data_IF_075043596019
#
_entry.id   IF_075043596019
#
_cell.length_a   1.000
_cell.length_b   1.000
_cell.length_c   1.000
_cell.angle_alpha   90.00
_cell.angle_beta   90.00
_cell.angle_gamma   90.00
#
_symmetry.space_group_name_H-M   'P 1'
#
loop_
_entity.id
_entity.type
_entity.pdbx_description
1 polymer ?
#
# COMPACT_ATOMS: atom_id res chain seq x y z
N UNK A 1 -17.06 -10.23 18.12
CA UNK A 1 -16.19 -10.57 17.29
C UNK A 1 -17.18 -11.84 16.23
N UNK A 2 -17.05 -11.63 15.15
CA UNK A 2 -17.80 -12.53 14.29
C UNK A 2 -17.11 -13.15 12.90
N UNK A 3 -17.14 -14.66 12.57
CA UNK A 3 -16.28 -15.21 12.05
C UNK A 3 -16.99 -15.88 11.17
N UNK A 4 -17.16 -15.56 9.94
CA UNK A 4 -18.19 -15.86 8.18
C UNK A 4 -17.15 -16.76 7.56
N UNK A 5 -15.86 -17.15 8.29
CA UNK A 5 -15.24 -18.28 7.45
C UNK A 5 -15.84 -19.24 6.29
N UNK A 6 -16.26 -20.27 7.20
CA UNK A 6 -16.92 -21.25 6.37
C UNK A 6 -17.99 -20.64 4.98
N UNK A 7 -18.99 -19.60 5.59
CA UNK A 7 -20.15 -19.10 4.64
C UNK A 7 -19.05 -18.17 3.84
N UNK A 8 -18.27 -17.94 3.63
CA UNK A 8 -17.14 -17.40 2.28
C UNK A 8 -17.24 -18.46 1.98
N UNK A 9 -16.38 -19.61 2.42
CA UNK A 9 -15.86 -20.90 1.97
C UNK A 9 -16.66 -21.39 1.02
N UNK A 10 -18.21 -21.44 1.73
CA UNK A 10 -19.29 -22.03 0.67
C UNK A 10 -19.61 -21.27 -0.68
N UNK A 11 -19.16 -19.92 -0.58
CA UNK A 11 -19.71 -18.94 -1.29
C UNK A 11 -18.36 -19.33 -2.39
N UNK A 12 -17.44 -18.95 -2.11
CA UNK A 12 -15.99 -19.80 -3.28
C UNK A 12 -16.17 -20.52 -3.71
N UNK A 13 -16.62 -21.70 -3.11
CA UNK A 13 -16.61 -23.06 -3.63
C UNK A 13 -17.98 -23.19 -4.76
N UNK A 14 -18.93 -22.64 -4.32
CA UNK A 14 -20.23 -21.98 -5.14
C UNK A 14 -19.65 -21.79 -6.64
N UNK A 15 -18.70 -20.56 -6.48
CA UNK A 15 -18.58 -19.87 -7.69
C UNK A 15 -17.40 -20.40 -8.52
N UNK A 16 -16.63 -21.49 -7.62
CA UNK A 16 -15.60 -22.04 -8.50
C UNK A 16 -16.34 -22.46 -9.30
N UNK A 17 -17.38 -23.51 -8.67
CA UNK A 17 -18.37 -24.43 -9.45
C UNK A 17 -18.76 -24.07 -11.05
N UNK A 18 -19.50 -22.86 -10.62
CA UNK A 18 -20.16 -22.08 -11.12
C UNK A 18 -19.48 -21.60 -12.40
N UNK A 19 -18.10 -21.34 -12.31
CA UNK A 19 -17.34 -20.08 -13.11
C UNK A 19 -17.45 -19.17 -12.77
N UNK A 20 -18.09 -18.34 -11.96
CA UNK A 20 -18.66 -16.91 -11.25
C UNK A 20 -17.57 -16.49 -11.51
N UNK A 21 -16.77 -15.20 -11.86
CA UNK A 21 -16.09 -14.23 -11.23
C UNK A 21 -16.77 -13.44 -10.41
N UNK A 22 -16.04 -13.34 -9.17
CA UNK A 22 -16.05 -12.69 -7.86
C UNK A 22 -15.42 -11.03 -7.40
N UNK A 23 -16.22 -10.41 -7.03
CA UNK A 23 -15.81 -9.01 -6.41
C UNK A 23 -15.52 -9.01 -5.28
N UNK A 24 -14.50 -9.30 -4.69
CA UNK A 24 -14.10 -9.14 -3.38
C UNK A 24 -13.66 -7.83 -2.91
N UNK A 25 -14.38 -7.25 -1.82
CA UNK A 25 -14.72 -5.92 -0.95
C UNK A 25 -15.13 -6.21 0.36
N UNK A 26 -14.79 -5.21 1.07
CA UNK A 26 -15.09 -4.47 2.18
C UNK A 26 -15.81 -3.56 2.38
N UNK A 27 -15.03 -2.40 3.06
CA UNK A 27 -15.60 -1.51 2.97
C UNK A 27 -15.33 -0.59 1.75
N UNK A 28 -14.84 -0.88 0.93
CA UNK A 28 -14.63 -0.76 -0.65
C UNK A 28 -14.34 0.66 -0.64
N UNK A 29 -13.72 1.34 0.35
CA UNK A 29 -13.00 2.88 0.45
C UNK A 29 -11.86 3.00 -0.72
N UNK A 30 -11.27 1.96 -1.70
CA UNK A 30 -10.18 1.91 -2.24
C UNK A 30 -10.55 1.57 -3.74
N UNK A 31 -11.69 1.80 -3.91
CA UNK A 31 -12.35 1.08 -5.63
C UNK A 31 -11.47 1.97 -6.55
N UNK A 32 -11.36 2.86 -6.38
CA UNK A 32 -10.56 3.59 -7.22
C UNK A 32 -9.30 3.23 -7.63
N UNK A 33 -8.66 1.78 -7.15
CA UNK A 33 -7.49 1.82 -7.16
C UNK A 33 -7.20 0.63 -8.25
N UNK A 34 -6.10 0.12 -9.10
CA UNK A 34 -6.33 -0.30 -10.13
C UNK A 34 -7.97 -0.95 -11.25
N UNK A 35 -7.74 -1.70 -12.08
CA UNK A 35 -9.22 -1.52 -13.06
C UNK A 35 -10.28 -1.76 -12.23
N UNK A 36 -11.86 -1.43 -12.77
CA UNK A 36 -12.56 -2.04 -12.36
C UNK A 36 -12.71 -3.49 -12.39
N UNK A 37 -13.33 -4.13 -11.60
CA UNK A 37 -13.61 -5.62 -11.71
C UNK A 37 -15.11 -6.27 -12.16
N UNK A 38 -15.53 -6.99 -12.99
CA UNK A 38 -16.91 -7.01 -13.17
C UNK A 38 -17.00 -8.76 -12.60
N UNK A 39 -17.94 -8.92 -11.78
CA UNK A 39 -18.41 -10.02 -11.07
C UNK A 39 -19.61 -10.67 -9.48
N UNK A 40 -20.15 -11.20 -9.17
CA UNK A 40 -20.69 -11.27 -8.18
C UNK A 40 -20.14 -10.07 -7.17
N UNK A 41 -20.55 -9.44 -6.30
CA UNK A 41 -20.08 -8.90 -4.85
C UNK A 41 -19.52 -10.27 -3.60
N UNK A 42 -18.68 -10.27 -3.59
CA UNK A 42 -18.74 -10.91 -2.28
C UNK A 42 -18.11 -10.10 -0.59
N UNK A 43 -18.94 -9.98 0.20
CA UNK A 43 -18.31 -8.77 1.40
C UNK A 43 -17.71 -9.39 2.35
N UNK A 44 -16.95 -9.33 2.69
CA UNK A 44 -15.96 -9.48 3.92
C UNK A 44 -16.28 -8.91 4.80
N UNK A 45 -16.72 -7.80 4.91
CA UNK A 45 -16.57 -6.74 6.22
C UNK A 45 -17.18 -7.17 7.21
N UNK A 46 -18.24 -8.30 7.36
CA UNK A 46 -18.33 -8.95 8.50
C UNK A 46 -17.73 -9.93 9.05
N UNK A 47 -16.31 -10.21 8.63
CA UNK A 47 -15.85 -10.84 8.90
C UNK A 47 -14.60 -10.04 9.84
N UNK A 48 -14.90 -9.85 10.90
CA UNK A 48 -13.98 -8.40 11.98
C UNK A 48 -14.20 -9.32 13.45
N UNK A 49 -12.87 -8.41 14.22
CA UNK A 49 -12.76 -8.67 15.26
C UNK A 49 -11.38 -9.06 15.45
N UNK A 50 -10.82 -8.65 16.75
CA UNK A 50 -9.57 -8.94 17.18
C UNK A 50 -9.43 -10.19 17.33
N UNK A 51 -8.47 -11.51 17.19
CA UNK A 51 -8.54 -12.77 17.30
C UNK A 51 -7.46 -12.94 18.55
N UNK A 52 -6.17 -12.51 18.86
CA UNK A 52 -5.40 -12.25 19.42
C UNK A 52 -4.32 -11.25 19.66
N UNK A 53 -4.45 -10.95 20.61
CA UNK A 53 -3.60 -9.58 21.11
C UNK A 53 -2.60 -9.61 22.28
N UNK A 54 -1.02 -9.51 21.92
CA UNK A 54 -0.72 -9.75 23.01
C UNK A 54 1.23 -8.45 22.81
N UNK A 55 0.71 -7.68 24.04
CA UNK A 55 1.00 -6.17 24.22
C UNK A 55 2.57 -6.53 24.28
N UNK A 56 2.93 -7.67 25.11
CA UNK A 56 4.17 -7.62 25.37
C UNK A 56 5.40 -8.25 24.13
N UNK A 57 4.29 -8.76 23.39
CA UNK A 57 5.39 -9.11 22.10
C UNK A 57 5.30 -8.35 20.96
N UNK A 58 4.75 -6.94 21.20
CA UNK A 58 4.30 -6.38 19.93
C UNK A 58 3.68 -6.81 18.90
N UNK A 59 2.71 -7.74 18.75
CA UNK A 59 2.21 -8.29 18.11
C UNK A 59 0.19 -8.61 18.22
N UNK A 60 -0.24 -8.41 17.02
CA UNK A 60 -1.63 -8.58 17.13
C UNK A 60 -2.06 -9.56 15.86
N UNK A 61 -3.26 -10.19 16.15
CA UNK A 61 -3.74 -11.10 15.04
C UNK A 61 -5.33 -10.77 14.61
N UNK A 62 -5.59 -10.12 13.74
CA UNK A 62 -7.74 -9.90 13.89
C UNK A 62 -7.62 -10.02 12.23
N UNK A 63 -9.40 -10.18 12.54
CA UNK A 63 -9.93 -10.30 11.27
C UNK A 63 -9.99 -9.14 10.19
N UNK A 64 -9.84 -9.52 8.81
CA UNK A 64 -9.64 -8.47 7.67
C UNK A 64 -10.65 -7.35 7.31
N UNK A 65 -11.69 -7.96 8.02
CA UNK A 65 -13.18 -6.87 7.86
C UNK A 65 -12.92 -6.31 9.33
N UNK A 66 -12.19 -6.73 10.21
CA UNK A 66 -11.51 -5.21 11.36
C UNK A 66 -11.48 -3.55 10.71
N UNK A 67 -12.00 -3.21 11.45
CA UNK A 67 -11.75 -1.23 11.36
C UNK A 67 -10.59 -1.08 11.39
N UNK A 68 -9.67 -0.35 11.22
CA UNK A 68 -8.00 0.30 11.33
C UNK A 68 -8.55 1.71 12.35
N UNK A 69 -9.85 1.98 12.50
CA UNK A 69 -10.08 2.46 13.81
C UNK A 69 -10.23 2.01 14.92
N UNK A 70 -10.74 0.74 15.35
CA UNK A 70 -11.19 -0.40 16.32
C UNK A 70 -9.57 -0.83 16.47
N UNK A 71 -8.51 -0.71 15.50
CA UNK A 71 -7.40 -1.35 16.00
C UNK A 71 -6.79 -0.30 16.90
N UNK A 72 -6.99 0.85 15.69
CA UNK A 72 -5.75 2.56 16.37
C UNK A 72 -6.49 2.34 18.05
N UNK A 73 -7.69 2.43 18.03
CA UNK A 73 -8.73 2.63 19.49
C UNK A 73 -7.83 1.95 20.35
N UNK A 74 -7.84 0.48 20.61
CA UNK A 74 -7.21 -0.63 21.45
C UNK A 74 -5.61 -0.04 21.27
N UNK A 75 -5.15 -0.04 20.74
CA UNK A 75 -3.34 0.12 20.66
C UNK A 75 -3.44 1.29 21.10
N UNK A 76 -4.22 2.34 20.98
CA UNK A 76 -3.88 3.86 21.76
C UNK A 76 -3.97 3.65 23.16
N UNK A 77 -4.80 2.76 23.79
CA UNK A 77 -4.87 2.01 25.30
C UNK A 77 -3.61 1.88 25.91
N UNK A 78 -2.86 1.40 25.05
CA UNK A 78 -1.71 0.88 25.67
C UNK A 78 -0.28 1.34 25.22
N UNK A 79 -0.46 2.50 24.49
CA UNK A 79 0.37 3.05 24.22
C UNK A 79 1.29 2.25 22.97
N UNK A 80 0.81 2.01 22.36
CA UNK A 80 1.34 1.23 21.36
C UNK A 80 0.51 1.93 19.56
N UNK A 81 1.00 1.12 18.89
CA UNK A 81 0.66 1.61 16.73
C UNK A 81 0.79 0.28 16.21
N UNK A 82 0.04 0.20 15.00
CA UNK A 82 0.26 -0.80 14.20
C UNK A 82 2.12 -0.43 13.73
N UNK A 83 3.00 -1.43 13.07
CA UNK A 83 3.71 -1.63 12.66
C UNK A 83 4.23 -0.71 11.63
N UNK A 84 3.14 -0.02 11.05
CA UNK A 84 2.94 0.37 9.91
C UNK A 84 1.75 1.54 9.59
N UNK A 85 2.26 2.38 8.82
CA UNK A 85 1.44 3.77 9.52
C UNK A 85 0.16 4.24 7.53
N UNK A 86 -0.71 3.19 7.21
CA UNK A 86 -1.43 3.11 6.48
C UNK A 86 -2.39 4.17 6.08
N UNK A 87 -2.65 4.85 4.81
CA UNK A 87 -4.17 6.08 4.74
C UNK A 87 -5.51 5.31 5.14
N UNK A 88 -5.83 5.66 5.72
CA UNK A 88 -7.09 5.81 6.55
C UNK A 88 -8.22 5.91 5.20
N UNK A 89 -8.44 6.98 4.34
CA UNK A 89 -9.39 7.12 3.43
C UNK A 89 -10.48 7.33 3.63
N UNK A 90 -11.22 6.39 5.17
CA UNK A 90 -12.55 6.80 5.47
C UNK A 90 -12.48 5.94 6.41
N UNK A 91 -13.51 6.49 7.83
CA UNK A 91 -12.97 5.52 9.13
C UNK A 91 -13.78 4.44 8.55
N UNK A 92 -14.50 4.14 7.67
CA UNK A 92 -14.65 2.29 7.90
C UNK A 92 -13.83 1.58 7.19
N UNK A 93 -12.56 2.51 6.69
CA UNK A 93 -11.26 1.28 6.08
C UNK A 93 -11.15 0.37 7.00
N UNK A 94 -10.92 -0.93 6.35
CA UNK A 94 -10.53 -2.19 7.13
C UNK A 94 -8.89 -2.58 6.53
N UNK A 95 -8.64 -3.64 7.66
CA UNK A 95 -7.43 -4.04 7.69
C UNK A 95 -7.39 -5.21 6.50
N UNK A 96 -7.96 -5.78 6.17
CA UNK A 96 -8.11 -6.74 4.66
C UNK A 96 -7.99 -5.76 3.57
N UNK A 97 -8.18 -4.97 3.65
CA UNK A 97 -8.67 -4.02 1.96
C UNK A 97 -6.65 -3.24 2.18
N UNK A 98 -6.87 -2.60 3.18
CA UNK A 98 -5.55 -2.07 3.52
C UNK A 98 -4.32 -2.75 3.05
N UNK A 99 -3.94 -4.35 3.55
CA UNK A 99 -3.35 -5.31 3.28
C UNK A 99 -3.09 -5.49 1.58
N UNK A 100 -4.81 -5.90 1.00
CA UNK A 100 -4.33 -6.21 0.17
C UNK A 100 -4.39 -5.27 -0.99
N UNK A 101 -4.35 -3.57 -0.54
CA UNK A 101 -4.00 -2.35 -1.47
C UNK A 101 -2.31 -2.30 -1.54
N UNK A 102 -1.03 -2.74 -0.34
CA UNK A 102 -0.53 -1.91 0.09
C UNK A 102 -0.15 -0.78 -0.17
N UNK A 103 -1.37 -0.45 0.88
CA UNK A 103 -1.12 1.62 1.11
C UNK A 103 -0.51 1.86 2.43
N UNK A 104 0.77 2.62 1.95
CA UNK A 104 1.38 2.86 2.99
C UNK A 104 1.91 4.38 3.01
N UNK A 105 1.69 4.91 4.50
CA UNK A 105 1.90 6.56 4.11
C UNK A 105 3.26 7.21 5.31
N UNK A 106 3.24 8.17 5.39
CA UNK A 106 4.36 9.14 5.26
C UNK A 106 6.24 8.10 6.00
N UNK A 107 5.77 7.49 7.14
CA UNK A 107 6.75 6.76 7.74
C UNK A 107 6.88 5.32 6.99
N UNK A 108 6.64 4.85 6.30
CA UNK A 108 6.92 3.50 5.45
C UNK A 108 8.64 3.05 5.44
N UNK A 109 9.14 4.18 4.98
CA UNK A 109 10.99 3.90 5.06
C UNK A 109 11.44 4.34 6.24
N UNK A 110 10.83 4.23 7.22
CA UNK A 110 11.18 4.74 8.60
C UNK A 110 11.35 3.25 9.47
N UNK A 111 9.76 2.98 9.81
CA UNK A 111 8.77 2.12 10.10
C UNK A 111 8.70 0.41 9.45
N UNK A 112 8.81 1.10 8.36
CA UNK A 112 8.03 -0.06 7.02
C UNK A 112 6.92 0.05 6.36
N UNK A 113 6.59 -0.62 5.45
CA UNK A 113 5.70 -0.98 5.02
C UNK A 113 4.52 -1.66 5.07
N UNK A 114 2.96 -1.76 4.78
CA UNK A 114 2.48 -2.63 5.06
C UNK A 114 2.91 -4.08 5.23
N UNK A 115 3.50 -4.41 4.06
CA UNK A 115 4.29 -5.47 3.75
C UNK A 115 5.35 -6.14 4.78
N UNK A 116 6.30 -5.53 5.62
CA UNK A 116 7.24 -5.39 6.22
C UNK A 116 6.95 -5.36 7.67
N UNK A 117 5.43 -5.10 8.07
CA UNK A 117 4.69 -5.74 9.07
C UNK A 117 3.76 -6.83 9.13
N UNK A 118 3.76 -7.01 7.82
CA UNK A 118 2.70 -8.59 8.57
C UNK A 118 3.91 -9.56 8.78
N UNK A 119 3.40 -10.56 9.66
CA UNK A 119 4.00 -11.98 10.38
C UNK A 119 3.63 -13.30 9.87
N UNK A 120 2.41 -12.88 9.29
CA UNK A 120 1.11 -14.28 9.20
C UNK A 120 -0.19 -13.66 8.63
N UNK A 121 -0.61 -14.73 7.99
CA UNK A 121 -1.71 -14.48 7.30
C UNK A 121 -3.32 -15.98 7.39
N UNK A 122 -3.94 -15.88 7.06
CA UNK A 122 -4.67 -17.12 6.72
C UNK A 122 -6.26 -16.39 5.62
N UNK A 123 -6.14 -17.38 4.36
CA UNK A 123 -6.82 -16.65 3.40
C UNK A 123 -7.64 -18.50 3.14
N UNK A 124 -8.53 -17.52 2.23
CA UNK A 124 -8.90 -18.45 1.17
C UNK A 124 -8.83 -18.42 -0.11
N UNK A 125 -8.18 -19.39 -0.76
CA UNK A 125 -7.78 -19.55 -2.08
C UNK A 125 -9.04 -19.71 -3.04
N UNK A 126 -9.11 -19.64 -4.27
CA UNK A 126 -10.30 -19.46 -5.44
C UNK A 126 -11.25 -20.58 -5.72
N UNK A 127 -10.26 -22.43 -5.05
CA UNK A 127 -11.49 -23.22 -4.82
C UNK A 127 -11.87 -23.18 -3.66
N UNK A 128 -11.59 -22.35 -2.35
CA UNK A 128 -12.32 -22.32 -1.21
C UNK A 128 -11.60 -23.61 -0.31
N UNK A 129 -10.34 -23.56 -0.66
CA UNK A 129 -9.59 -23.77 0.70
C UNK A 129 -9.35 -22.92 1.17
N UNK A 130 -9.15 -23.00 2.53
CA UNK A 130 -8.44 -22.28 3.72
C UNK A 130 -6.92 -22.42 4.34
N UNK A 131 -6.09 -21.28 3.98
CA UNK A 131 -4.79 -21.85 3.93
C UNK A 131 -3.91 -20.70 4.48
N UNK A 132 -2.71 -21.31 5.75
CA UNK A 132 -2.58 -20.44 6.27
C UNK A 132 -0.75 -20.41 6.31
N UNK A 133 -0.35 -19.43 6.14
CA UNK A 133 0.98 -18.44 5.89
C UNK A 133 1.36 -17.99 7.12
N UNK A 134 2.97 -18.15 7.35
CA UNK A 134 4.13 -17.35 8.03
C UNK A 134 2.89 -18.01 10.00
N UNK A 135 3.51 -17.04 10.99
CA UNK A 135 3.60 -17.28 12.56
C UNK A 135 4.16 -16.34 12.84
N UNK A 136 3.66 -16.40 14.49
CA UNK A 136 4.39 -15.05 15.57
C UNK A 136 5.96 -15.84 15.57
N UNK A 137 6.24 -16.34 15.74
CA UNK A 137 8.18 -16.62 15.61
C UNK A 137 8.71 -16.76 14.82
N UNK A 138 9.75 -15.75 14.92
CA UNK A 138 10.93 -14.73 13.76
C UNK A 138 11.70 -16.28 12.95
N UNK A 139 11.20 -17.33 12.77
CA UNK A 139 12.30 -18.96 12.65
C UNK A 139 11.04 -18.85 11.07
N UNK A 140 11.31 -18.51 10.15
CA UNK A 140 10.83 -19.00 9.31
C UNK A 140 11.29 -19.43 8.11
N UNK A 141 12.61 -20.38 8.49
CA UNK A 141 14.10 -20.99 7.83
C UNK A 141 13.58 -22.06 6.17
N UNK A 142 12.26 -22.38 5.92
CA UNK A 142 11.75 -22.71 4.72
C UNK A 142 10.38 -22.76 4.28
N UNK A 143 10.53 -21.52 3.29
CA UNK A 143 9.72 -21.91 2.37
C UNK A 143 9.63 -20.47 1.64
N UNK A 144 8.74 -19.67 0.33
CA UNK A 144 8.70 -18.65 -0.31
C UNK A 144 7.63 -17.80 1.16
N UNK A 145 8.22 -16.63 1.35
CA UNK A 145 7.01 -15.72 2.15
C UNK A 145 5.69 -14.99 1.60
N UNK A 146 4.36 -16.58 1.58
CA UNK A 146 3.67 -15.95 0.61
C UNK A 146 2.89 -15.06 1.71
N UNK A 147 3.08 -14.58 3.06
CA UNK A 147 2.27 -13.48 3.71
C UNK A 147 2.41 -11.94 3.34
N UNK A 148 3.89 -11.88 2.50
CA UNK A 148 4.47 -10.82 2.14
C UNK A 148 3.85 -10.53 0.73
N UNK A 149 3.56 -11.59 -0.04
CA UNK A 149 2.60 -11.44 -1.41
C UNK A 149 1.89 -11.11 -1.54
N UNK A 150 0.54 -11.32 -0.37
CA UNK A 150 -0.41 -11.06 -0.58
C UNK A 150 -0.45 -9.82 -0.12
N UNK A 151 0.18 -9.12 0.18
CA UNK A 151 0.40 -7.32 0.53
C UNK A 151 -0.05 -7.15 -0.90
N UNK A 152 -0.81 -6.25 -1.38
CA UNK A 152 -0.77 -5.69 -2.93
C UNK A 152 -1.42 -6.72 -3.96
N UNK A 153 -1.66 -7.78 -3.59
CA UNK A 153 -2.74 -8.76 -4.43
C UNK A 153 -3.92 -8.32 -5.27
N UNK A 154 -4.55 -7.12 -4.55
CA UNK A 154 -5.61 -6.47 -4.35
C UNK A 154 -6.68 -7.74 -4.46
N UNK A 155 -6.53 -8.80 -4.45
CA UNK A 155 -7.43 -9.64 -3.80
C UNK A 155 -6.94 -10.69 -4.84
N UNK A 156 -6.71 -11.00 -6.04
CA UNK A 156 -6.56 -11.68 -6.76
C UNK A 156 -5.57 -12.90 -6.83
N UNK A 157 -4.89 -12.93 -5.86
CA UNK A 157 -4.72 -14.07 -5.21
C UNK A 157 -4.74 -15.23 -4.08
N UNK A 158 -6.60 -14.61 -3.25
CA UNK A 158 -7.14 -15.12 -2.23
C UNK A 158 -7.77 -14.11 -1.58
N UNK A 159 -8.76 -14.25 -0.79
CA UNK A 159 -8.98 -13.46 0.12
C UNK A 159 -8.62 -13.74 1.77
N UNK A 160 -8.24 -12.37 2.14
CA UNK A 160 -8.21 -12.61 3.35
C UNK A 160 -8.74 -12.29 4.37
N UNK A 161 -8.53 -13.48 5.27
CA UNK A 161 -9.33 -13.53 6.46
C UNK A 161 -8.74 -13.42 8.09
N UNK A 162 -7.61 -13.75 8.04
CA UNK A 162 -7.00 -13.35 9.69
C UNK A 162 -5.39 -12.62 8.90
N UNK A 163 -5.17 -11.57 9.69
CA UNK A 163 -3.83 -10.76 9.41
C UNK A 163 -3.40 -10.88 10.98
N UNK A 164 -1.99 -11.66 11.27
CA UNK A 164 -0.95 -11.35 12.36
C UNK A 164 0.11 -10.37 11.88
N UNK A 165 -0.33 -9.03 12.53
CA UNK A 165 0.65 -8.14 12.15
C UNK A 165 1.65 -7.90 13.39
N UNK A 166 3.23 -7.08 13.37
CA UNK A 166 3.95 -6.65 14.34
C UNK A 166 3.77 -4.90 14.86
N UNK A 167 3.85 -4.65 15.89
CA UNK A 167 3.25 -3.25 16.53
C UNK A 167 4.73 -2.58 16.80
N UNK A 168 4.51 -1.13 17.04
CA UNK A 168 5.45 -0.68 17.94
C UNK A 168 4.89 0.54 18.62
N UNK A 169 6.07 0.15 19.73
CA UNK A 169 5.49 1.26 20.96
C UNK A 169 5.29 2.84 20.91
N UNK A 170 4.33 3.57 21.07
CA UNK A 170 4.25 5.09 20.72
C UNK A 170 5.51 6.09 20.88
N UNK A 171 5.81 6.81 20.09
CA UNK A 171 7.09 7.76 20.41
C UNK A 171 6.78 8.35 21.69
N UNK A 172 7.73 8.71 22.34
CA UNK A 172 7.94 9.30 23.51
C UNK A 172 7.76 10.80 23.27
N UNK A 173 8.77 11.27 22.16
CA UNK A 173 8.20 13.07 22.14
C UNK A 173 8.22 12.26 20.41
N UNK A 174 7.79 13.97 19.88
CA UNK A 174 7.55 13.59 18.23
C UNK A 174 7.59 15.62 17.72
N UNK A 175 8.39 15.49 16.97
CA UNK A 175 8.98 16.87 16.70
C UNK A 175 8.73 16.74 15.36
N UNK A 176 7.43 18.07 14.92
CA UNK A 176 7.26 18.70 13.20
C UNK A 176 8.23 19.80 12.57
N UNK A 177 9.04 19.79 11.78
CA UNK A 177 10.14 20.68 11.61
C UNK A 177 10.09 21.06 10.16
N UNK A 178 10.00 22.32 9.95
CA UNK A 178 9.81 22.91 8.59
C UNK A 178 10.66 23.44 7.83
N UNK A 179 11.36 23.53 6.93
CA UNK A 179 12.27 24.29 5.85
C UNK A 179 12.15 24.53 4.62
N UNK A 180 12.24 26.23 4.23
CA UNK A 180 12.14 26.46 2.75
C UNK A 180 13.57 26.34 1.68
N UNK A 181 13.12 25.34 0.83
CA UNK A 181 14.42 24.92 0.44
C UNK A 181 14.08 24.07 -1.02
N UNK A 182 14.60 24.07 -2.14
CA UNK A 182 14.38 23.09 -3.42
C UNK A 182 13.95 22.62 -3.46
N UNK A 183 13.29 21.55 -4.21
CA UNK A 183 13.53 20.10 -4.09
C UNK A 183 14.72 18.99 -4.37
N UNK A 184 15.89 19.77 -4.94
CA UNK A 184 17.16 19.11 -5.02
C UNK A 184 17.88 19.31 -3.65
N UNK A 185 17.86 20.65 -3.14
CA UNK A 185 18.64 20.38 -1.52
C UNK A 185 17.63 19.25 -1.20
N UNK A 186 16.29 19.72 -0.58
CA UNK A 186 15.37 18.87 0.43
C UNK A 186 15.82 17.26 -0.27
N UNK A 187 16.36 16.67 -0.90
CA UNK A 187 16.41 15.36 -1.17
C UNK A 187 17.82 15.20 -0.72
N UNK A 188 18.69 16.18 -1.28
CA UNK A 188 19.92 16.15 -0.69
C UNK A 188 20.36 16.25 0.88
N UNK A 189 19.84 17.09 1.46
CA UNK A 189 19.73 17.23 2.74
C UNK A 189 18.97 15.74 3.64
N UNK A 190 17.86 15.62 3.04
CA UNK A 190 17.50 14.27 3.59
C UNK A 190 18.32 13.33 3.45
N UNK A 191 18.94 13.14 2.48
CA UNK A 191 20.37 11.75 2.11
C UNK A 191 21.59 12.35 3.15
N UNK A 192 21.35 13.12 3.29
CA UNK A 192 22.71 14.00 4.64
C UNK A 192 22.09 13.18 5.75
N UNK A 193 20.65 13.95 6.17
CA UNK A 193 20.69 13.52 7.33
C UNK A 193 20.16 12.08 7.81
N UNK A 194 19.78 11.39 6.54
CA UNK A 194 19.93 9.86 6.92
C UNK A 194 20.87 9.11 7.21
N UNK A 195 22.07 9.24 6.49
CA UNK A 195 23.20 8.84 6.49
C UNK A 195 24.21 9.76 8.31
N UNK A 196 23.45 10.45 8.73
CA UNK A 196 23.99 10.97 10.06
C UNK A 196 23.08 10.33 11.07
N UNK A 197 21.91 9.49 10.44
CA UNK A 197 21.01 8.88 11.72
C UNK A 197 20.56 9.70 12.08
N UNK A 198 20.35 10.86 11.75
CA UNK A 198 18.76 12.06 12.42
C UNK A 198 17.38 10.75 12.58
N UNK A 199 16.74 11.23 13.59
CA UNK A 199 16.10 10.01 13.78
C UNK A 199 14.66 10.43 13.04
N UNK A 200 14.63 10.51 12.14
CA UNK A 200 13.37 10.97 11.02
C UNK A 200 12.49 9.75 11.39
N UNK A 201 11.52 10.09 11.51
CA UNK A 201 10.43 9.47 11.58
C UNK A 201 9.05 9.14 10.32
N UNK A 202 9.35 10.93 9.90
CA UNK A 202 8.59 11.34 8.51
C UNK A 202 8.91 12.01 7.38
N UNK A 203 9.07 12.46 6.27
CA UNK A 203 9.47 13.15 5.49
C UNK A 203 8.40 13.31 4.28
N UNK A 204 8.04 14.62 4.15
CA UNK A 204 7.81 15.19 2.67
C UNK A 204 8.09 16.15 2.06
N UNK A 205 7.99 17.08 0.81
CA UNK A 205 8.55 18.09 -0.19
C UNK A 205 7.23 18.09 -0.96
N UNK A 206 6.92 19.80 -0.25
CA UNK A 206 5.97 20.49 -1.45
C UNK A 206 6.41 21.10 -1.51
N UNK A 207 6.19 22.14 -2.86
CA UNK A 207 6.19 23.54 -2.94
C UNK A 207 7.12 24.45 -2.32
N UNK A 208 8.14 24.11 -2.60
CA UNK A 208 9.73 24.44 -1.57
C UNK A 208 9.67 24.06 -0.40
N UNK A 209 9.08 23.41 0.15
CA UNK A 209 9.11 23.90 1.88
C UNK A 209 9.50 21.96 2.20
N UNK A 210 10.46 21.62 3.00
CA UNK A 210 10.66 20.13 3.43
C UNK A 210 9.91 20.29 4.68
N UNK A 211 8.98 19.33 4.99
CA UNK A 211 8.25 19.28 6.38
C UNK A 211 9.41 17.80 7.03
N UNK A 212 9.74 17.83 8.17
CA UNK A 212 10.02 16.21 8.33
C UNK A 212 9.85 16.13 10.12
N UNK A 213 9.13 14.72 10.23
CA UNK A 213 9.13 14.79 11.55
C UNK A 213 10.13 13.58 12.07
N UNK A 214 10.37 14.58 13.58
CA UNK A 214 11.44 13.98 14.23
C UNK A 214 11.11 12.92 15.33
N UNK A 215 11.44 11.53 15.69
CA UNK A 215 10.84 10.98 16.85
C UNK A 215 12.23 10.62 17.94
N UNK A 216 12.18 10.48 18.84
CA UNK A 216 13.32 10.41 20.52
C UNK A 216 12.65 10.96 21.61
N UNK A 217 14.22 10.92 22.37
CA UNK A 217 14.07 12.14 23.48
C UNK A 217 13.55 13.21 23.35
N UNK A 218 13.35 14.06 24.41
CA UNK A 218 13.70 15.13 24.47
C UNK A 218 14.32 16.00 24.34
N UNK A 219 15.69 15.34 24.48
CA UNK A 219 16.96 15.71 25.12
C UNK A 219 18.04 15.85 23.23
N UNK A 220 17.25 14.55 22.89
CA UNK A 220 17.98 13.94 21.38
C UNK A 220 17.46 15.17 20.10
N UNK A 221 16.36 15.88 20.31
CA UNK A 221 15.17 16.35 19.79
C UNK A 221 15.76 18.07 19.46
N UNK A 222 16.00 18.62 20.84
CA UNK A 222 16.40 19.93 20.94
C UNK A 222 17.40 20.18 19.96
N UNK A 223 18.50 20.08 19.41
CA UNK A 223 19.79 19.94 19.03
C UNK A 223 19.27 20.31 17.48
N UNK A 224 18.13 19.78 16.49
CA UNK A 224 17.37 19.72 15.50
C UNK A 224 16.67 21.36 15.99
N UNK A 225 15.92 21.51 16.94
CA UNK A 225 14.91 23.11 16.69
C UNK A 225 15.80 24.17 16.63
N UNK A 226 17.04 23.76 17.49
CA UNK A 226 17.63 24.71 16.83
C UNK A 226 18.74 25.03 16.11
N UNK A 227 18.15 24.49 14.76
CA UNK A 227 19.17 24.45 13.66
C UNK A 227 18.80 25.71 12.79
N UNK A 228 19.66 26.37 12.31
CA UNK A 228 19.15 27.43 11.56
C UNK A 228 18.27 27.49 10.38
N UNK A 229 17.46 28.51 9.97
CA UNK A 229 16.30 27.91 9.09
C UNK A 229 15.31 26.93 9.16
N UNK A 230 15.31 26.45 10.39
CA UNK A 230 14.04 26.12 10.40
C UNK A 230 13.21 26.19 11.24
N UNK A 231 12.06 25.89 11.02
CA UNK A 231 10.37 26.18 11.67
C UNK A 231 10.09 25.29 12.49
N UNK A 232 9.95 25.03 13.81
CA UNK A 232 9.64 24.21 14.49
C UNK A 232 7.14 24.45 14.13
N UNK A 233 6.82 23.35 14.14
CA UNK A 233 5.39 23.72 13.58
C UNK A 233 5.02 23.07 15.36
N UNK A 234 3.79 23.68 15.35
CA UNK A 234 3.08 23.76 16.65
C UNK A 234 2.44 21.98 16.47
N UNK A 235 2.42 21.60 17.76
CA UNK A 235 1.91 20.03 18.11
C UNK A 235 0.68 19.98 17.77
N UNK A 236 -0.56 20.63 17.31
CA UNK A 236 -1.51 20.83 16.94
C UNK A 236 -1.72 20.56 15.22
N UNK A 237 -1.14 21.22 14.96
CA UNK A 237 -0.63 21.52 13.25
C UNK A 237 -0.38 20.16 13.04
N UNK A 238 0.90 20.27 13.50
CA UNK A 238 1.52 18.86 12.81
C UNK A 238 0.81 17.32 13.60
N UNK A 239 0.07 17.46 14.31
CA UNK A 239 -0.82 16.44 14.17
C UNK A 239 -2.55 16.55 13.17
N UNK A 240 -2.58 17.49 12.54
CA UNK A 240 -3.60 17.50 11.34
C UNK A 240 -2.35 17.25 9.92
N UNK A 241 -1.42 17.74 9.73
CA UNK A 241 -0.49 17.90 8.85
C UNK A 241 0.11 16.47 8.83
N UNK A 242 0.06 15.36 9.28
CA UNK A 242 0.64 14.13 8.62
C UNK A 242 -0.66 13.40 8.55
N UNK A 243 -1.47 13.17 8.98
CA UNK A 243 -2.69 12.76 8.54
C UNK A 243 -3.11 13.19 7.62
N UNK A 244 -3.15 14.51 7.49
CA UNK A 244 -3.56 15.24 5.80
C UNK A 244 -2.12 14.56 4.58
N UNK A 245 -1.19 14.08 4.84
CA UNK A 245 -0.15 14.25 3.96
C UNK A 245 -0.82 11.94 3.89
N UNK A 246 -0.68 11.19 5.04
CA UNK A 246 -0.81 9.87 4.70
C UNK A 246 -2.44 9.82 4.37
N UNK A 247 -3.57 10.79 4.77
CA UNK A 247 -5.00 10.16 4.29
C UNK A 247 -4.99 10.86 2.38
N UNK A 248 -3.94 11.64 1.80
CA UNK A 248 -4.19 12.45 0.87
C UNK A 248 -5.53 13.50 0.83
N UNK A 249 -5.31 14.03 1.81
CA UNK A 249 -6.44 15.38 2.11
C UNK A 249 -5.84 16.84 2.62
N UNK A 250 -4.04 16.29 2.34
CA UNK A 250 -3.18 18.06 2.02
C UNK A 250 -3.65 18.69 0.55
N UNK A 251 -3.54 19.58 0.14
CA UNK A 251 -3.91 20.47 -0.77
C UNK A 251 -3.17 20.00 -2.21
N UNK A 252 -2.45 19.50 -2.38
CA UNK A 252 -1.73 19.11 -3.27
C UNK A 252 -2.55 17.89 -3.74
N UNK A 253 -3.33 17.07 -2.76
CA UNK A 253 -4.00 15.72 -3.78
C UNK A 253 -5.43 16.29 -4.00
N UNK A 254 -5.54 17.60 -3.57
CA UNK A 254 -7.04 17.85 -4.29
C UNK A 254 -6.92 18.96 -5.81
N UNK A 255 -5.21 19.53 -5.75
CA UNK A 255 -5.72 20.61 -7.20
C UNK A 255 -6.00 19.47 -8.25
N UNK A 256 -6.20 18.43 -8.37
CA UNK A 256 -6.33 17.42 -9.85
C UNK A 256 -7.52 17.39 -10.72
N UNK A 257 -7.22 18.36 -11.66
CA UNK A 257 -8.26 18.95 -12.78
C UNK A 257 -8.46 17.48 -13.88
N UNK A 258 -9.50 17.74 -14.55
CA UNK A 258 -10.21 16.75 -15.43
C UNK A 258 -9.24 16.10 -16.60
N UNK A 259 -8.21 16.98 -16.69
CA UNK A 259 -7.12 16.88 -17.87
C UNK A 259 -6.22 16.06 -17.28
N UNK A 260 -5.77 16.40 -15.86
CA UNK A 260 -4.88 15.58 -15.26
C UNK A 260 -4.98 13.83 -14.58
N UNK A 261 -3.63 13.52 -14.69
CA UNK A 261 -3.58 12.18 -13.58
C UNK A 261 -2.58 12.56 -12.59
N UNK A 262 -3.01 11.64 -11.29
CA UNK A 262 -2.51 11.70 -10.09
C UNK A 262 -1.12 9.98 -10.35
N UNK A 263 0.29 10.23 -10.42
CA UNK A 263 0.53 9.28 -10.64
C UNK A 263 1.48 9.21 -9.31
N UNK A 264 1.58 7.46 -9.27
CA UNK A 264 2.47 7.29 -7.59
C UNK A 264 3.78 6.96 -8.62
N UNK A 265 5.17 7.57 -8.02
CA UNK A 265 5.86 7.05 -8.57
C UNK A 265 7.13 6.05 -7.95
N UNK A 266 8.11 5.10 -8.14
CA UNK A 266 8.97 4.83 -6.93
C UNK A 266 10.10 4.66 -7.58
N UNK A 267 11.10 5.45 -7.13
CA UNK A 267 12.31 5.30 -7.35
C UNK A 267 13.48 5.50 -6.27
N UNK A 268 14.80 5.13 -6.48
CA UNK A 268 15.66 5.54 -6.00
C UNK A 268 15.78 6.96 -4.88
N UNK A 269 15.70 6.94 -3.47
CA UNK A 269 16.08 8.24 -3.25
C UNK A 269 17.53 9.22 -3.61
N UNK A 270 18.25 8.99 -4.27
CA UNK A 270 18.95 9.09 -4.86
C UNK A 270 18.91 10.17 -6.13
N UNK A 271 17.62 9.61 -6.66
CA UNK A 271 17.30 10.61 -7.85
C UNK A 271 16.99 12.11 -7.98
N UNK A 272 17.41 12.36 -8.75
CA UNK A 272 17.11 13.94 -8.75
C UNK A 272 15.88 14.48 -9.51
N UNK A 273 15.57 15.39 -8.97
CA UNK A 273 14.47 15.81 -9.58
C UNK A 273 14.07 15.72 -11.11
N UNK A 274 12.56 15.46 -11.76
CA UNK A 274 12.83 15.38 -12.84
C UNK A 274 12.43 16.85 -13.60
N UNK A 275 12.77 16.53 -15.21
CA UNK A 275 12.19 17.41 -16.28
C UNK A 275 10.17 17.23 -16.63
N UNK A 276 10.32 16.49 -16.28
CA UNK A 276 8.62 16.19 -16.75
C UNK A 276 7.75 18.03 -16.50
N UNK A 277 6.76 18.16 -16.52
CA UNK A 277 6.29 19.12 -16.54
C UNK A 277 4.95 18.67 -15.71
N UNK A 278 5.12 19.47 -14.42
CA UNK A 278 3.71 19.44 -13.77
C UNK A 278 3.85 19.49 -12.31
N UNK A 279 3.12 18.74 -11.00
CA UNK A 279 3.61 19.60 -9.82
C UNK A 279 4.06 18.04 -9.33
N UNK A 280 4.91 18.37 -8.32
CA UNK A 280 5.75 17.37 -7.53
C UNK A 280 4.92 17.38 -5.84
N UNK A 281 4.87 16.54 -5.39
CA UNK A 281 5.14 16.17 -4.03
C UNK A 281 5.86 15.05 -4.03
N UNK A 282 7.27 15.23 -2.95
CA UNK A 282 8.27 13.95 -2.62
C UNK A 282 7.53 13.47 -1.75
N UNK A 283 8.00 12.23 -1.64
CA UNK A 283 7.40 11.58 -0.14
C UNK A 283 8.21 10.08 0.27
N UNK A 284 8.22 9.73 1.38
CA UNK A 284 9.57 8.49 1.58
C UNK A 284 10.58 9.01 1.77
N UNK A 285 11.16 10.14 1.50
CA UNK A 285 12.68 11.44 1.76
C UNK A 285 12.89 10.82 0.45
N UNK A 286 11.86 11.03 -0.21
CA UNK A 286 12.32 11.11 -1.91
C UNK A 286 12.28 9.79 -2.60
N UNK A 287 11.83 8.82 -2.46
CA UNK A 287 11.58 7.28 -2.82
C UNK A 287 10.46 6.77 -3.47
N UNK A 288 9.25 7.46 -2.82
CA UNK A 288 8.13 8.02 -3.17
C UNK A 288 8.08 9.23 -3.90
N UNK A 289 7.44 9.62 -4.89
CA UNK A 289 6.68 10.91 -5.34
C UNK A 289 5.55 10.73 -6.08
N UNK A 290 4.41 11.67 -5.65
CA UNK A 290 3.22 12.03 -6.06
C UNK A 290 3.47 13.00 -7.49
N UNK A 291 2.92 12.66 -8.41
CA UNK A 291 3.25 13.39 -9.58
C UNK A 291 1.69 14.06 -10.26
N UNK A 292 1.19 15.32 -10.61
CA UNK A 292 0.26 15.32 -11.09
C UNK A 292 0.85 16.00 -12.27
N UNK A 293 0.19 15.65 -13.17
CA UNK A 293 0.25 15.76 -14.89
C UNK A 293 -0.74 15.62 -16.26
N UNK A 294 -0.54 15.93 -17.62
CA UNK A 294 -1.01 16.08 -18.20
C UNK A 294 -0.20 15.34 -19.13
N UNK A 295 0.70 14.74 -19.08
CA UNK A 295 2.15 14.29 -19.76
C UNK A 295 1.90 12.59 -20.05
N UNK A 296 1.60 12.39 -21.35
CA UNK A 296 1.33 10.91 -21.18
C UNK A 296 1.93 10.16 -20.66
N UNK A 297 1.39 8.57 -20.29
CA UNK A 297 1.97 7.50 -19.25
C UNK A 297 3.30 7.12 -20.16
N UNK A 298 3.60 7.18 -21.66
CA UNK A 298 4.89 6.45 -21.91
C UNK A 298 5.78 7.70 -22.02
N UNK A 299 5.45 8.69 -21.72
CA UNK A 299 7.10 9.70 -21.36
C UNK A 299 7.19 9.36 -20.13
N UNK A 300 6.18 9.21 -18.63
CA UNK A 300 6.36 9.17 -17.80
C UNK A 300 7.29 7.63 -17.45
N UNK A 301 6.78 6.59 -17.94
CA UNK A 301 7.53 5.57 -17.52
C UNK A 301 9.13 5.37 -18.54
N UNK A 302 9.08 6.21 -19.44
CA UNK A 302 10.25 6.20 -20.28
C UNK A 302 11.51 6.94 -18.94
N UNK A 303 11.12 8.08 -18.28
CA UNK A 303 11.66 8.56 -17.37
C UNK A 303 11.95 7.40 -16.25
N UNK A 304 11.23 6.99 -15.71
CA UNK A 304 11.04 6.04 -14.70
C UNK A 304 11.83 5.05 -14.50
N UNK A 305 11.54 4.53 -16.00
CA UNK A 305 12.74 3.31 -16.54
C UNK A 305 14.57 3.31 -16.45
N UNK A 306 14.13 4.68 -17.39
CA UNK A 306 16.11 5.59 -16.83
C UNK A 306 16.42 5.23 -15.42
N UNK A 307 15.42 5.75 -14.45
CA UNK A 307 16.39 5.95 -13.22
C UNK A 307 15.96 4.89 -12.18
N UNK A 308 15.91 3.44 -13.00
CA UNK A 308 15.70 2.28 -12.33
C UNK A 308 14.64 2.19 -10.97
N UNK A 309 13.51 3.66 -12.01
CA UNK A 309 11.86 3.33 -11.18
C UNK A 309 10.79 2.47 -11.88
N UNK A 310 9.61 2.50 -11.26
CA UNK A 310 8.34 2.49 -12.04
C UNK A 310 7.29 3.55 -11.75
N UNK A 311 6.37 3.27 -12.24
CA UNK A 311 5.11 4.11 -12.01
C UNK A 311 3.46 3.23 -12.26
N UNK A 312 2.90 4.29 -11.46
CA UNK A 312 1.64 3.49 -10.78
C UNK A 312 0.67 4.71 -11.59
N UNK A 313 -0.36 4.75 -12.11
CA UNK A 313 -1.22 5.18 -12.27
C UNK A 313 -2.50 5.42 -10.78
N UNK A 314 -2.50 6.95 -10.26
CA UNK A 314 -3.06 6.33 -8.89
C UNK A 314 -4.91 6.79 -8.89
N UNK A 315 -4.73 7.76 -9.51
CA UNK A 315 -6.12 8.72 -10.16
C UNK A 315 -6.13 8.89 -11.34
N UNK A 316 -6.91 8.68 -12.47
CA UNK A 316 -7.47 9.77 -13.44
C UNK A 316 -8.26 10.24 -13.11
N UNK A 317 -7.96 11.43 -13.88
CA UNK A 317 -8.70 12.55 -14.36
C UNK A 317 -10.30 12.29 -14.99
N UNK A 318 -11.18 12.97 -15.02
CA UNK A 318 -12.43 12.65 -15.48
C UNK A 318 -12.40 12.47 -17.19
N UNK A 319 -11.57 12.84 -17.60
CA UNK A 319 -11.71 13.31 -19.34
C UNK A 319 -11.06 12.37 -20.02
N UNK A 320 -10.35 11.42 -19.23
CA UNK A 320 -9.53 10.31 -20.20
C UNK A 320 -10.04 8.86 -19.76
N UNK A 321 -11.20 9.17 -20.60
CA UNK A 321 -11.99 7.53 -20.93
C UNK A 321 -11.22 6.42 -21.88
N UNK A 322 -10.05 6.89 -22.05
CA UNK A 322 -9.73 5.79 -22.92
C UNK A 322 -8.24 5.32 -22.82
N UNK A 323 -7.93 3.88 -22.25
CA UNK A 323 -6.92 3.30 -21.88
C UNK A 323 -5.51 3.84 -21.70
N UNK A 324 -5.34 4.30 -20.15
CA UNK A 324 -4.36 4.04 -19.68
C UNK A 324 -3.74 2.74 -18.97
N UNK A 325 -2.66 2.57 -19.18
CA UNK A 325 -2.20 1.36 -18.27
C UNK A 325 -2.43 1.76 -16.70
N UNK A 326 -2.93 0.68 -15.92
CA UNK A 326 -2.71 1.69 -15.05
C UNK A 326 -1.49 1.14 -13.82
N UNK A 327 -0.96 -0.34 -14.42
CA UNK A 327 0.15 -0.54 -13.24
C UNK A 327 1.22 -0.58 -14.79
N UNK A 328 2.50 -0.47 -14.05
CA UNK A 328 4.26 -0.78 -14.77
C UNK A 328 3.86 -1.76 -15.73
N UNK A 329 3.66 -1.91 -16.80
CA UNK A 329 4.11 -3.07 -17.61
C UNK A 329 5.08 -3.90 -17.31
N UNK A 330 4.62 -5.63 -17.34
CA UNK A 330 5.44 -6.51 -16.90
C UNK A 330 6.41 -7.07 -17.88
N UNK A 331 7.94 -7.37 -17.56
CA UNK A 331 8.73 -7.78 -18.56
C UNK A 331 7.80 -9.45 -18.61
N UNK A 332 8.06 -10.21 -19.95
CA UNK A 332 7.46 -11.66 -19.70
C UNK A 332 8.27 -12.74 -19.19
N UNK A 333 8.98 -12.67 -18.73
CA UNK A 333 9.32 -13.45 -17.77
C UNK A 333 8.64 -13.27 -16.32
N UNK A 334 8.98 -12.17 -15.81
CA UNK A 334 8.19 -11.78 -14.73
C UNK A 334 6.18 -12.24 -14.93
N UNK A 335 6.07 -11.75 -16.11
CA UNK A 335 4.92 -11.74 -16.41
C UNK A 335 4.22 -13.53 -16.47
N UNK A 336 5.11 -14.13 -16.98
CA UNK A 336 4.88 -15.75 -16.69
C UNK A 336 5.03 -16.04 -15.22
N UNK A 337 5.34 -15.73 -14.47
CA UNK A 337 5.80 -16.30 -13.15
C UNK A 337 4.65 -15.35 -12.59
N UNK A 338 3.90 -14.61 -12.47
CA UNK A 338 2.71 -14.12 -11.81
C UNK A 338 1.80 -14.91 -12.45
N UNK A 339 1.52 -15.21 -13.37
CA UNK A 339 0.42 -16.04 -13.79
C UNK A 339 1.04 -17.85 -13.27
N UNK A 340 1.80 -18.45 -13.00
CA UNK A 340 1.78 -19.36 -13.09
C UNK A 340 1.33 -19.03 -11.10
N UNK A 341 1.87 -18.44 -10.25
CA UNK A 341 1.35 -17.75 -8.95
C UNK A 341 -0.18 -17.98 -8.73
N UNK A 342 -0.42 -17.33 -9.99
CA UNK A 342 -2.10 -16.94 -9.73
C UNK A 342 -2.76 -18.37 -10.01
N UNK A 343 -2.48 -18.74 -11.03
CA UNK A 343 -3.04 -20.66 -11.36
C UNK A 343 -3.05 -21.36 -10.31
N UNK A 344 -1.72 -20.85 -9.19
CA UNK A 344 -1.91 -22.22 -7.56
C UNK A 344 -2.94 -21.61 -6.62
N UNK A 345 -2.87 -20.64 -7.25
CA UNK A 345 -3.84 -19.44 -6.00
C UNK A 345 -5.66 -19.63 -6.64
N UNK A 346 -5.46 -19.49 -7.62
CA UNK A 346 -6.98 -19.34 -8.28
C UNK A 346 -6.61 -20.07 -9.76
N UNK A 347 -7.14 -21.25 -9.54
CA UNK A 347 -7.27 -21.95 -10.92
C UNK A 347 -8.29 -21.14 -11.56
N UNK A 348 -9.37 -21.26 -10.82
CA UNK A 348 -10.43 -20.97 -11.74
C UNK A 348 -10.86 -19.06 -12.15
N UNK A 349 -9.53 -18.19 -12.17
CA UNK A 349 -9.47 -16.84 -12.42
C UNK A 349 -10.70 -16.18 -12.12
N UNK A 350 -11.44 -16.73 -10.65
CA UNK A 350 -12.34 -16.15 -10.14
C UNK A 350 -12.48 -14.95 -9.15
N UNK A 351 -11.33 -15.02 -8.49
CA UNK A 351 -10.88 -13.76 -7.53
C UNK A 351 -10.40 -12.33 -8.54
N UNK A 352 -11.42 -11.28 -7.96
CA UNK A 352 -11.21 -9.84 -8.48
C UNK A 352 -10.48 -9.97 -9.83
N UNK A 353 -10.70 -10.86 -10.98
CA UNK A 353 -10.39 -10.83 -12.31
C UNK A 353 -10.02 -9.63 -12.82
N UNK A 354 -9.44 -9.28 -13.56
CA UNK A 354 -9.05 -8.50 -14.32
C UNK A 354 -8.42 -6.84 -13.55
N UNK A 355 -8.39 -6.77 -12.06
CA UNK A 355 -8.08 -5.90 -11.32
C UNK A 355 -7.09 -5.17 -11.35
N UNK A 356 -5.54 -6.73 -11.66
CA UNK A 356 -4.13 -5.79 -11.83
C UNK A 356 -3.89 -5.69 -13.02
N UNK A 357 -3.30 -7.08 -13.83
CA UNK A 357 -3.30 -7.47 -15.11
C UNK A 357 -3.91 -7.92 -15.88
N UNK A 358 -5.16 -7.15 -16.95
CA UNK A 358 -6.32 -8.18 -17.57
C UNK A 358 -5.51 -8.72 -18.36
N UNK A 359 -4.74 -8.77 -19.03
CA UNK A 359 -3.95 -9.41 -20.22
C UNK A 359 -3.45 -10.77 -19.75
N UNK A 360 -2.98 -10.75 -17.99
CA UNK A 360 -3.03 -12.07 -17.44
C UNK A 360 -3.96 -13.27 -17.13
N UNK A 361 -5.15 -11.95 -17.21
CA UNK A 361 -6.54 -12.88 -16.69
C UNK A 361 -7.37 -13.49 -18.05
N UNK A 362 -6.65 -13.22 -19.17
CA UNK A 362 -7.97 -13.83 -20.42
C UNK A 362 -7.16 -15.30 -20.43
N UNK A 363 -7.93 -16.02 -20.75
CA UNK A 363 -7.51 -17.75 -20.65
C UNK A 363 -6.76 -17.70 -22.37
N UNK A 364 -5.48 -18.55 -21.90
CA UNK A 364 -4.68 -18.74 -22.61
C UNK A 364 -5.55 -19.59 -23.72
N UNK A 365 -6.22 -18.82 -24.56
CA UNK A 365 -7.03 -19.57 -25.97
C UNK A 365 -5.63 -19.34 -27.04
N UNK A 366 -5.11 -20.45 -26.87
CA UNK A 366 -3.81 -20.81 -27.75
C UNK A 366 -2.93 -21.91 -27.20
N UNK A 367 -3.68 -23.02 -26.43
CA UNK A 367 -3.52 -24.58 -26.65
C UNK A 367 -4.31 -25.61 -26.63
N UNK A 368 -5.80 -25.33 -27.45
CA UNK A 368 -6.20 -26.47 -28.11
C UNK A 368 -6.46 -26.20 -29.10
N UNK A 369 -4.91 -26.73 -30.62
CA UNK A 369 -5.01 -27.04 -31.67
C UNK A 369 -4.08 -27.70 -32.27
N UNK A 370 -4.82 -28.49 -32.49
CA UNK A 370 -4.36 -29.94 -33.23
C UNK A 370 -3.04 -30.34 -33.47
N UNK A 371 -2.68 -31.56 -32.60
CA UNK A 371 -1.87 -32.81 -33.15
C UNK A 371 -2.69 -34.10 -33.30
N UNK A 372 -3.57 -34.32 -33.92
CA UNK A 372 -4.10 -35.64 -34.78
C UNK A 372 -3.90 -35.58 -36.25
N UNK A 373 -3.39 -36.53 -36.47
CA UNK A 373 -3.45 -36.64 -37.95
C UNK A 373 -2.54 -36.01 -38.72
N UNK A 374 -1.13 -36.48 -39.35
CA UNK A 374 -0.90 -37.45 -40.33
C UNK A 374 0.43 -38.25 -40.19
#
# INVERSE_FOLDING_TARGET
>A
MVDISEQLQAQVQQAYTERQCLNIQSANTKSFLGYKVQGQTLDIKKHQGIIDYQPTELTLKARAGTSLQEINELLAKHQQKMGFNPPQFSADSTLGGTVACKQSGPQAPFIGSVRDAILGIRILDGQGNILEFGGQVMKNVAGYDVSRFMSGSFGTLGILLDITFRLHPTPIKQVTLCRNMNSAEALKQLSDWIRQSVPISAACHVEQQLTIELTGTEKSLQQYSTLQDVVVLDQNIAQEFWPSVRDHQHPFFKTLTASQNLWRIIVPATTTPSTLLGEWFYDWAGSQRWFITEEPAEKIRAWTKQVSGYATLFRAGDSQSVVTTIFEPMPAALASLHQRIKSRFDPGLILNRGKMYPELDLESTKKIGNSKSR
#
